data_IF_094087806361
#
_entry.id   IF_094087806361
#
_cell.length_a   1.000
_cell.length_b   1.000
_cell.length_c   1.000
_cell.angle_alpha   90.00
_cell.angle_beta   90.00
_cell.angle_gamma   90.00
#
_symmetry.space_group_name_H-M   'P 1'
#
loop_
_entity.id
_entity.type
_entity.pdbx_description
1 polymer ?
#
# COMPACT_ATOMS: atom_id res chain seq x y z
N UNK A 1 -21.30 9.50 1.09
CA UNK A 1 -20.68 8.12 0.35
C UNK A 1 -18.94 8.61 0.76
N UNK A 2 -18.44 7.76 0.81
CA UNK A 2 -17.10 7.47 1.07
C UNK A 2 -15.95 7.08 0.17
N UNK A 3 -15.45 8.62 -0.08
CA UNK A 3 -14.57 8.55 -1.45
C UNK A 3 -13.13 7.76 -1.18
N UNK A 4 -12.82 7.81 0.17
CA UNK A 4 -11.44 7.08 0.46
C UNK A 4 -11.22 6.18 1.91
N UNK A 5 -10.67 5.01 1.67
CA UNK A 5 -10.58 4.60 3.14
C UNK A 5 -8.97 4.53 3.36
N UNK A 6 -8.51 5.05 4.58
CA UNK A 6 -7.21 4.49 4.76
C UNK A 6 -6.74 3.70 5.89
N UNK A 7 -5.70 3.13 5.47
CA UNK A 7 -5.10 2.28 7.04
C UNK A 7 -3.81 2.63 7.04
N UNK A 8 -3.36 2.16 8.43
CA UNK A 8 -1.96 3.21 8.94
C UNK A 8 -0.82 2.63 9.75
N UNK A 9 0.19 1.79 10.02
CA UNK A 9 1.45 0.90 10.19
C UNK A 9 2.35 1.53 10.89
N UNK A 10 2.93 1.30 11.37
CA UNK A 10 3.98 1.26 11.18
C UNK A 10 5.24 0.01 11.06
N UNK A 11 6.56 0.59 9.78
CA UNK A 11 6.74 -0.35 8.81
C UNK A 11 7.35 -1.44 9.80
N UNK A 12 7.53 -2.83 9.76
CA UNK A 12 8.24 -4.13 10.04
C UNK A 12 8.50 -4.47 9.12
N UNK A 13 8.71 -4.65 7.49
CA UNK A 13 9.00 -4.82 6.64
C UNK A 13 7.80 -5.74 5.82
N UNK A 14 8.03 -5.91 4.20
CA UNK A 14 7.09 -6.33 3.46
C UNK A 14 6.22 -7.02 3.86
N UNK A 15 6.42 -8.34 4.55
CA UNK A 15 5.42 -9.16 5.04
C UNK A 15 4.41 -8.51 6.11
N UNK A 16 4.67 -7.48 6.93
CA UNK A 16 3.98 -6.56 7.92
C UNK A 16 3.35 -6.17 6.90
N UNK A 17 3.66 -5.26 5.96
CA UNK A 17 2.67 -4.14 5.22
C UNK A 17 2.25 -5.14 4.56
N UNK A 18 1.78 -5.89 3.98
CA UNK A 18 0.99 -7.09 3.03
C UNK A 18 -0.35 -7.08 4.33
N UNK A 19 -0.02 -7.13 5.60
CA UNK A 19 -1.06 -7.91 6.64
C UNK A 19 -2.01 -6.41 6.38
N UNK A 20 -0.98 -5.25 6.95
CA UNK A 20 -1.65 -4.23 7.28
C UNK A 20 -2.54 -3.72 5.77
N UNK A 21 -2.32 -4.32 4.69
CA UNK A 21 -2.65 -4.11 2.86
C UNK A 21 -4.20 -4.73 2.83
N UNK A 22 -3.98 -6.25 3.28
CA UNK A 22 -4.91 -6.73 3.74
C UNK A 22 -6.16 -6.63 4.26
N UNK A 23 -5.82 -5.70 5.93
CA UNK A 23 -6.75 -5.23 6.58
C UNK A 23 -7.67 -3.77 5.40
N UNK A 24 -6.65 -3.45 4.91
CA UNK A 24 -7.60 -2.36 3.83
C UNK A 24 -8.43 -2.77 2.78
N UNK A 25 -7.93 -3.62 2.18
CA UNK A 25 -8.43 -4.46 0.88
C UNK A 25 -9.44 -5.14 1.01
N UNK A 26 -9.10 -6.20 2.08
CA UNK A 26 -10.46 -7.54 2.39
C UNK A 26 -11.36 -7.02 3.08
N UNK A 27 -10.47 -6.49 4.34
CA UNK A 27 -11.88 -6.01 5.40
C UNK A 27 -13.07 -4.94 5.71
N UNK A 28 -12.03 -3.58 5.24
CA UNK A 28 -12.60 -2.45 5.31
C UNK A 28 -13.25 -1.82 3.67
N UNK A 29 -12.43 -2.33 2.68
CA UNK A 29 -13.13 -2.13 1.31
C UNK A 29 -14.07 -2.95 0.78
N UNK A 30 -15.49 -1.87 0.47
CA UNK A 30 -16.60 -3.04 -0.03
C UNK A 30 -16.77 -2.52 -1.92
N UNK A 31 -16.30 -1.88 -2.03
CA UNK A 31 -16.20 -1.28 -3.63
C UNK A 31 -16.71 -0.41 -4.07
N UNK A 32 -17.51 0.63 -3.00
CA UNK A 32 -17.94 1.77 -2.69
C UNK A 32 -17.00 3.05 -2.83
N UNK A 33 -15.79 2.35 -2.49
CA UNK A 33 -14.50 3.55 -2.29
C UNK A 33 -13.44 3.99 -3.49
N UNK A 34 -13.72 4.56 -3.69
CA UNK A 34 -12.90 5.17 -4.99
C UNK A 34 -11.03 4.56 -4.78
N UNK A 35 -10.88 5.26 -3.85
CA UNK A 35 -9.27 4.48 -3.55
C UNK A 35 -8.92 4.03 -1.87
N UNK A 36 -7.80 3.27 -2.45
CA UNK A 36 -7.06 3.28 -0.77
C UNK A 36 -6.39 3.93 -0.33
N UNK A 37 -5.91 4.03 0.98
CA UNK A 37 -4.90 4.80 1.32
C UNK A 37 -4.02 3.89 2.49
N UNK A 38 -2.46 4.16 2.00
CA UNK A 38 -1.99 3.27 3.27
C UNK A 38 -0.92 4.38 3.61
N UNK A 39 -1.17 4.71 5.07
CA UNK A 39 0.04 5.55 5.59
C UNK A 39 1.19 4.48 6.14
N UNK A 40 2.29 4.89 6.10
CA UNK A 40 3.53 3.89 7.03
C UNK A 40 4.39 4.66 7.54
N UNK A 41 4.45 4.51 8.93
CA UNK A 41 5.44 5.32 9.67
C UNK A 41 6.73 4.68 9.62
N UNK A 42 7.78 5.07 9.21
CA UNK A 42 9.44 4.14 8.99
C UNK A 42 9.80 4.58 10.14
N UNK A 43 10.64 4.23 11.50
CA UNK A 43 11.04 4.18 12.68
C UNK A 43 12.49 3.68 12.43
N UNK A 44 12.76 2.96 11.10
CA UNK A 44 14.10 2.75 10.41
C UNK A 44 14.70 3.28 9.68
N UNK A 45 16.44 3.40 9.54
CA UNK A 45 16.96 3.96 9.10
C UNK A 45 16.71 3.79 7.39
N UNK A 46 17.38 4.65 6.87
CA UNK A 46 17.56 4.05 5.39
C UNK A 46 15.90 3.71 4.24
N UNK A 47 14.87 4.87 4.90
CA UNK A 47 13.94 4.70 4.02
C UNK A 47 13.72 4.47 2.45
N UNK A 48 14.74 5.29 1.84
CA UNK A 48 14.67 5.19 0.27
C UNK A 48 14.73 3.51 -0.32
N UNK A 49 15.91 2.66 -0.01
CA UNK A 49 16.33 1.46 0.16
C UNK A 49 15.02 0.89 0.61
N UNK A 50 14.52 0.70 1.55
CA UNK A 50 12.73 0.00 2.46
C UNK A 50 12.06 -0.16 1.51
N UNK A 51 11.59 1.06 0.84
CA UNK A 51 10.36 1.70 0.19
C UNK A 51 10.94 0.54 -1.69
N UNK A 52 12.09 0.38 -1.98
CA UNK A 52 12.77 -0.28 -3.00
C UNK A 52 12.62 -1.73 -2.86
N UNK A 53 12.74 -2.41 -1.82
CA UNK A 53 12.57 -4.04 -0.97
C UNK A 53 11.08 -4.03 -1.35
N UNK A 54 10.41 -2.95 -0.67
CA UNK A 54 9.23 -3.03 -0.40
C UNK A 54 8.16 -3.31 -1.81
N UNK A 55 8.40 -2.15 -2.44
CA UNK A 55 7.87 -2.63 -4.22
C UNK A 55 8.41 -3.80 -4.57
N UNK A 56 9.50 -3.79 -4.92
CA UNK A 56 10.13 -5.71 -5.57
C UNK A 56 9.85 -6.52 -4.44
N UNK A 57 9.36 -6.49 -3.53
CA UNK A 57 8.44 -7.32 -2.73
C UNK A 57 7.29 -7.51 -3.24
N UNK A 58 6.28 -6.87 -3.09
CA UNK A 58 4.99 -6.20 -3.89
C UNK A 58 4.89 -7.08 -5.92
N UNK A 59 5.85 -6.71 -6.37
CA UNK A 59 6.38 -6.93 -7.62
C UNK A 59 6.03 -8.35 -8.30
N UNK A 60 7.22 -9.01 -7.07
CA UNK A 60 7.49 -10.45 -7.00
C UNK A 60 6.70 -11.26 -7.38
N UNK A 61 5.33 -10.65 -6.39
CA UNK A 61 4.51 -11.67 -5.38
C UNK A 61 3.20 -11.24 -5.85
N UNK A 62 2.62 -10.09 -6.33
CA UNK A 62 1.54 -9.54 -6.75
C UNK A 62 0.34 -10.47 -5.67
N UNK A 63 0.67 -9.35 -4.28
CA UNK A 63 -0.20 -9.65 -3.34
C UNK A 63 -1.74 -9.41 -3.48
N UNK A 64 -2.78 -10.34 -2.89
CA UNK A 64 -4.11 -9.27 -2.89
C UNK A 64 -5.04 -8.95 -4.44
N UNK A 65 -4.09 -9.98 -5.29
CA UNK A 65 -4.63 -9.89 -6.46
C UNK A 65 -4.14 -8.42 -7.07
N UNK A 66 -2.91 -7.93 -6.92
CA UNK A 66 -2.47 -7.08 -7.52
C UNK A 66 -2.42 -7.15 -9.05
N UNK A 67 -2.70 -6.24 -9.73
CA UNK A 67 -2.52 -5.86 -11.22
C UNK A 67 -1.57 -5.09 -11.50
N UNK A 68 -0.20 -6.14 -12.03
CA UNK A 68 1.34 -5.76 -12.65
C UNK A 68 1.68 -4.93 -11.10
N UNK A 69 3.00 -4.22 -11.76
CA UNK A 69 4.16 -3.97 -11.11
C UNK A 69 3.60 -2.64 -10.32
N UNK A 70 3.90 -2.10 -9.32
CA UNK A 70 3.31 -0.97 -8.15
C UNK A 70 4.31 0.54 -9.13
N UNK A 71 3.54 1.45 -9.27
CA UNK A 71 3.99 2.94 -10.43
C UNK A 71 4.34 3.55 -9.25
N UNK A 72 5.00 4.41 -9.85
CA UNK A 72 5.57 6.15 -9.05
C UNK A 72 4.13 6.76 -8.60
N UNK A 73 4.67 7.49 -7.84
CA UNK A 73 3.44 8.41 -6.92
C UNK A 73 4.87 9.75 -6.25
N UNK A 74 4.04 11.10 -6.53
CA UNK A 74 4.20 11.88 -6.62
C UNK A 74 5.30 12.83 -5.53
N UNK A 75 4.48 11.81 -5.05
CA UNK A 75 5.05 11.84 -3.22
C UNK A 75 6.27 11.03 -2.60
N UNK A 76 7.81 11.80 -2.34
CA UNK A 76 9.08 11.15 -2.15
C UNK A 76 8.30 9.70 -1.36
N UNK A 77 9.11 8.29 -1.73
CA UNK A 77 9.18 7.22 -0.86
C UNK A 77 7.71 6.58 -0.87
N UNK A 78 6.74 7.12 -1.92
CA UNK A 78 5.58 6.75 -2.24
C UNK A 78 5.35 5.85 -3.48
N UNK A 79 4.02 5.08 -3.51
CA UNK A 79 3.77 4.29 -4.41
C UNK A 79 2.76 4.22 -4.57
N UNK A 80 1.83 3.28 -6.01
CA UNK A 80 0.65 3.09 -6.47
C UNK A 80 0.23 1.50 -6.32
N UNK A 81 -0.41 1.14 -6.00
CA UNK A 81 -0.58 -0.28 -6.45
C UNK A 81 -1.93 -0.73 -6.58
N UNK A 82 -2.51 -1.22 -7.59
CA UNK A 82 -3.86 -1.60 -8.23
C UNK A 82 -3.88 -3.06 -7.35
N UNK A 83 -5.49 -3.18 -6.98
CA UNK A 83 -5.73 -5.11 -6.62
C UNK A 83 -7.04 -5.11 -7.43
N UNK A 84 -7.55 -6.41 -7.56
CA UNK A 84 -8.83 -6.41 -8.14
C UNK A 84 -9.94 -6.65 -6.93
N UNK A 85 -10.82 -5.96 -6.78
CA UNK A 85 -11.90 -6.59 -5.67
C UNK A 85 -12.98 -7.40 -5.81
N UNK A 86 -13.52 -8.16 -4.81
CA UNK A 86 -14.42 -8.42 -5.14
C UNK A 86 -16.07 -8.40 -5.88
N UNK A 87 -16.12 -7.06 -5.63
CA UNK A 87 -17.19 -6.20 -6.46
C UNK A 87 -16.95 -6.74 -7.56
N UNK A 88 -15.96 -6.81 -8.59
CA UNK A 88 -15.21 -7.19 -9.64
C UNK A 88 -14.52 -5.22 -10.19
N UNK A 89 -14.23 -4.52 -10.12
CA UNK A 89 -13.48 -3.23 -10.19
C UNK A 89 -12.26 -3.26 -9.69
N UNK A 90 -11.85 -2.78 -9.80
CA UNK A 90 -10.11 -2.36 -10.18
C UNK A 90 -10.13 -1.33 -8.65
N UNK A 91 -9.39 -1.66 -7.17
CA UNK A 91 -9.26 -1.08 -6.18
C UNK A 91 -7.74 -0.15 -6.43
N UNK A 92 -7.34 1.06 -6.39
CA UNK A 92 -5.76 1.71 -6.53
C UNK A 92 -5.50 2.04 -5.12
N UNK A 93 -4.78 1.87 -4.92
CA UNK A 93 -4.16 2.73 -3.29
C UNK A 93 -2.76 3.14 -3.39
N UNK A 94 -2.75 4.35 -2.88
CA UNK A 94 -1.79 4.96 -2.33
C UNK A 94 -0.72 4.38 -1.50
N UNK A 95 0.53 4.19 -1.04
CA UNK A 95 1.34 3.58 -0.14
C UNK A 95 2.54 5.02 0.30
N UNK A 96 1.87 5.96 1.33
CA UNK A 96 2.59 6.76 1.80
C UNK A 96 3.32 6.29 2.82
N UNK A 97 5.11 6.43 2.67
CA UNK A 97 6.05 6.22 3.96
C UNK A 97 6.60 7.18 4.40
N UNK A 98 6.23 7.18 5.73
CA UNK A 98 6.67 8.82 6.32
C UNK A 98 7.79 8.08 7.02
N UNK A 99 9.28 9.47 6.84
CA UNK A 99 10.20 8.65 7.04
C UNK A 99 10.31 9.49 9.11
N UNK A 100 10.34 8.81 10.42
CA UNK A 100 10.34 9.38 11.51
C UNK A 100 11.53 8.77 11.71
N UNK A 101 12.61 8.56 11.25
CA UNK A 101 14.12 8.05 11.33
C UNK A 101 14.89 9.72 11.33
N UNK A 102 15.29 10.07 12.60
CA UNK A 102 15.44 11.59 12.23
C UNK A 102 16.78 11.10 12.99
#
# INVERSE_FOLDING_TARGET
MRKKLGEAKIYDGPVYHEKGLQQLVTRYSTGRECRGLMIVYVRKANIADLVVKLRKHMDSKLPLLQQGATQDYTLKWSFLSTHKHSCGDDLQVSHILCNLHV
#
